data_IF_803054289018
#
_entry.id   IF_803054289018
#
_cell.length_a   1.000
_cell.length_b   1.000
_cell.length_c   1.000
_cell.angle_alpha   90.00
_cell.angle_beta   90.00
_cell.angle_gamma   90.00
#
_symmetry.space_group_name_H-M   'P 1'
#
loop_
_entity.id
_entity.type
_entity.pdbx_description
1 polymer ?
#
# COMPACT_ATOMS: atom_id res chain seq x y z
N UNK A 1 7.52 -18.46 -5.48
CA UNK A 1 6.51 -17.73 -4.18
C UNK A 1 6.56 -15.88 -4.07
N UNK A 2 5.20 -15.83 -4.15
CA UNK A 2 4.77 -14.86 -4.38
C UNK A 2 3.58 -14.63 -2.77
N UNK A 3 3.83 -14.06 -1.94
CA UNK A 3 3.08 -13.58 -0.85
C UNK A 3 1.95 -12.28 -1.17
N UNK A 4 0.99 -12.04 -0.40
CA UNK A 4 0.25 -11.09 -0.04
C UNK A 4 -0.11 -10.80 1.16
N UNK A 5 0.50 -9.51 1.81
CA UNK A 5 0.24 -9.12 3.03
C UNK A 5 -0.91 -8.32 2.94
N UNK A 6 -1.87 -8.69 3.32
CA UNK A 6 -3.57 -7.84 3.35
C UNK A 6 -4.26 -7.73 4.82
N UNK A 7 -4.51 -6.49 4.74
CA UNK A 7 -4.75 -5.83 6.10
C UNK A 7 -6.60 -6.00 6.43
N UNK A 8 -7.07 -6.38 7.66
CA UNK A 8 -8.54 -6.40 7.66
C UNK A 8 -9.30 -5.29 8.42
N UNK A 9 -8.23 -4.10 8.61
CA UNK A 9 -8.80 -2.84 9.12
C UNK A 9 -8.54 -1.52 7.54
N UNK A 10 -9.04 -0.93 7.57
CA UNK A 10 -8.58 0.49 6.96
C UNK A 10 -7.10 0.83 7.19
N UNK A 11 -7.14 0.74 8.64
CA UNK A 11 -5.97 1.89 9.63
C UNK A 11 -5.34 0.98 10.64
N UNK A 12 -4.20 0.69 10.38
CA UNK A 12 -3.33 0.01 11.79
C UNK A 12 -3.49 -1.62 12.02
N UNK A 13 -3.63 -2.40 10.74
CA UNK A 13 -3.83 -3.58 10.89
C UNK A 13 -2.62 -4.20 11.42
N UNK A 14 -1.46 -3.23 11.48
CA UNK A 14 -0.12 -3.97 11.59
C UNK A 14 1.00 -4.96 10.01
N UNK A 15 0.01 -4.58 9.44
CA UNK A 15 0.40 -5.06 7.84
C UNK A 15 2.02 -4.94 7.60
N UNK A 16 2.62 -3.71 7.60
CA UNK A 16 3.90 -3.13 7.73
C UNK A 16 4.75 -3.51 8.75
N UNK A 17 4.92 -4.32 9.78
CA UNK A 17 5.37 -4.94 11.01
C UNK A 17 5.39 -6.37 10.65
N UNK A 18 4.32 -6.98 10.44
CA UNK A 18 4.59 -8.27 10.00
C UNK A 18 5.36 -8.52 8.31
N UNK A 19 5.19 -7.60 7.49
CA UNK A 19 5.57 -7.37 6.15
C UNK A 19 7.12 -7.40 6.58
N UNK A 20 7.86 -6.85 7.13
CA UNK A 20 9.09 -6.36 7.37
C UNK A 20 10.03 -7.59 8.12
N UNK A 21 8.77 -8.28 9.00
CA UNK A 21 9.57 -9.81 9.87
C UNK A 21 9.72 -10.41 8.83
N UNK A 22 8.41 -10.73 7.82
CA UNK A 22 8.29 -11.36 6.54
C UNK A 22 9.36 -11.98 5.94
N UNK A 23 9.98 -10.34 5.20
CA UNK A 23 10.68 -9.90 4.31
C UNK A 23 12.47 -10.47 5.07
N UNK A 24 12.41 -9.66 6.22
CA UNK A 24 13.66 -10.29 7.28
C UNK A 24 14.10 -12.19 7.06
N UNK A 25 12.68 -12.67 7.54
CA UNK A 25 12.55 -14.32 7.35
C UNK A 25 12.58 -14.76 6.26
N UNK A 26 12.53 -14.48 4.93
CA UNK A 26 12.62 -14.99 3.75
C UNK A 26 13.57 -14.77 2.83
N UNK A 27 14.33 -13.59 2.93
CA UNK A 27 14.58 -12.82 1.96
C UNK A 27 14.43 -12.08 0.89
N UNK A 28 13.19 -12.40 0.62
CA UNK A 28 12.26 -11.89 -0.24
C UNK A 28 11.87 -10.58 -0.22
N UNK A 29 11.86 -9.53 -1.17
CA UNK A 29 11.87 -8.16 -1.51
C UNK A 29 10.38 -7.56 -1.29
N UNK A 30 9.95 -6.83 -0.57
CA UNK A 30 8.78 -6.11 0.07
C UNK A 30 8.69 -5.21 -0.88
N UNK A 31 7.60 -5.10 -1.65
CA UNK A 31 6.72 -4.01 -2.48
C UNK A 31 5.28 -3.62 -1.80
N UNK A 32 5.30 -2.52 -1.89
CA UNK A 32 4.19 -1.45 -1.43
C UNK A 32 3.46 -0.50 -2.33
N UNK A 33 2.61 -1.64 -3.50
CA UNK A 33 2.60 -0.40 -4.58
C UNK A 33 1.95 0.92 -4.45
N UNK A 34 0.75 0.82 -3.46
CA UNK A 34 -0.18 2.31 -3.13
C UNK A 34 0.42 2.23 -1.99
N UNK A 35 0.37 3.60 -1.32
CA UNK A 35 0.74 4.33 -0.38
C UNK A 35 -0.21 5.76 0.12
N UNK A 36 0.03 5.84 1.45
CA UNK A 36 -0.23 7.74 1.38
C UNK A 36 -0.14 7.90 2.70
N UNK A 37 -0.60 9.61 2.75
CA UNK A 37 0.07 9.62 4.17
C UNK A 37 -0.87 11.37 4.72
N UNK A 38 -1.55 11.35 5.67
CA UNK A 38 -1.84 12.26 5.94
C UNK A 38 -1.53 13.20 6.49
N UNK A 39 -1.62 15.23 5.87
CA UNK A 39 -0.61 16.34 6.20
C UNK A 39 -1.07 16.37 8.10
N UNK A 40 -2.16 15.93 8.52
CA UNK A 40 -2.36 15.72 10.42
C UNK A 40 -1.80 14.45 10.64
N UNK A 41 -2.49 13.24 10.60
CA UNK A 41 -2.07 12.04 11.24
C UNK A 41 -0.47 11.65 10.93
N UNK A 42 0.04 12.00 9.89
CA UNK A 42 1.31 11.77 9.56
C UNK A 42 2.52 12.78 9.31
N UNK A 43 2.13 13.71 10.12
CA UNK A 43 2.54 15.40 10.09
C UNK A 43 4.47 14.54 9.91
N UNK A 44 4.82 13.94 10.43
CA UNK A 44 6.32 13.95 10.52
C UNK A 44 6.61 13.70 8.98
N UNK A 45 6.15 12.52 8.36
CA UNK A 45 6.47 11.98 7.36
C UNK A 45 6.13 12.79 6.29
N UNK A 46 4.52 13.60 6.84
CA UNK A 46 5.00 14.75 5.23
C UNK A 46 5.80 15.89 5.82
N UNK A 47 6.64 16.16 7.08
CA UNK A 47 7.77 17.38 7.32
C UNK A 47 9.48 17.21 6.33
N UNK A 48 9.21 15.57 6.84
CA UNK A 48 10.11 14.59 6.34
C UNK A 48 10.67 15.07 4.80
N UNK A 49 8.79 14.89 4.04
CA UNK A 49 8.47 14.85 2.57
C UNK A 49 9.26 16.54 2.08
N UNK A 50 8.87 17.36 2.20
CA UNK A 50 8.81 18.84 2.19
C UNK A 50 10.49 18.84 2.10
N UNK A 51 11.15 18.37 3.27
CA UNK A 51 12.45 18.87 3.83
C UNK A 51 13.19 18.07 2.83
N UNK A 52 12.66 17.02 2.55
CA UNK A 52 13.84 16.13 1.45
C UNK A 52 13.46 16.38 0.37
N UNK A 53 12.37 16.94 -0.10
CA UNK A 53 11.57 17.29 -1.30
C UNK A 53 11.17 15.61 -1.75
N UNK A 54 11.08 14.56 -0.98
CA UNK A 54 10.84 13.19 -1.72
C UNK A 54 9.41 12.69 -0.54
N UNK A 55 8.41 12.55 -1.52
CA UNK A 55 7.21 12.41 -1.19
C UNK A 55 6.61 11.02 -1.04
N UNK A 56 6.71 9.82 0.40
CA UNK A 56 6.93 8.75 0.07
C UNK A 56 6.85 8.79 1.81
N UNK A 57 6.21 7.42 2.47
CA UNK A 57 5.56 7.64 4.10
C UNK A 57 6.63 6.01 4.66
N UNK A 58 6.14 6.28 5.39
CA UNK A 58 7.15 5.50 7.06
C UNK A 58 6.83 4.12 6.34
N UNK A 59 5.54 3.24 5.56
CA UNK A 59 5.61 1.92 5.64
C UNK A 59 6.23 1.45 4.25
N UNK A 60 6.64 2.42 3.14
CA UNK A 60 7.99 2.10 2.42
C UNK A 60 9.14 2.11 3.05
N UNK A 61 9.15 3.03 3.32
CA UNK A 61 11.04 3.69 4.20
C UNK A 61 10.87 2.33 4.73
N UNK A 62 10.10 1.51 5.36
CA UNK A 62 10.81 0.58 6.41
C UNK A 62 10.62 -0.81 5.58
N UNK A 63 9.71 -0.74 4.80
CA UNK A 63 10.32 -1.94 3.49
C UNK A 63 11.39 -2.03 2.77
N UNK A 64 11.82 -0.94 2.43
CA UNK A 64 12.89 -0.67 1.45
C UNK A 64 14.37 -0.98 2.29
N UNK A 65 14.24 0.15 4.02
CA UNK A 65 15.64 -1.04 4.24
C UNK A 65 15.43 -2.51 4.93
N UNK A 66 14.23 -3.03 4.95
CA UNK A 66 14.52 -4.49 4.95
C UNK A 66 15.00 -5.84 4.65
N UNK A 67 15.07 -4.61 2.95
CA UNK A 67 14.19 -5.46 1.54
C UNK A 67 15.61 -5.97 1.25
N UNK A 68 16.57 -6.80 0.44
CA UNK A 68 17.56 -7.04 0.49
C UNK A 68 18.47 -6.03 -0.80
N UNK A 69 19.28 -5.55 -0.60
CA UNK A 69 19.97 -5.09 -1.78
C UNK A 69 19.48 -3.61 -1.66
N UNK A 70 20.57 -2.25 -1.97
CA UNK A 70 20.00 -0.84 -2.12
C UNK A 70 18.72 -0.42 -2.89
N UNK A 71 17.50 -0.27 -1.80
CA UNK A 71 15.98 0.34 -2.34
C UNK A 71 15.74 1.15 -2.12
N UNK A 72 15.23 1.89 -3.14
CA UNK A 72 14.45 3.22 -2.50
C UNK A 72 13.21 2.88 -2.72
N UNK A 73 12.72 3.54 -1.59
CA UNK A 73 10.96 3.84 -1.16
C UNK A 73 10.73 4.00 -2.43
N UNK A 74 10.64 4.58 -3.52
CA UNK A 74 9.98 5.22 -4.93
C UNK A 74 9.45 3.92 -5.78
N UNK A 75 11.10 2.94 -5.37
CA UNK A 75 10.96 1.98 -6.62
C UNK A 75 10.00 0.48 -6.15
N UNK A 76 9.75 0.73 -5.08
CA UNK A 76 8.55 -0.34 -4.59
C UNK A 76 7.19 -0.43 -4.44
N UNK A 77 7.04 1.52 -3.96
CA UNK A 77 5.87 2.05 -4.03
C UNK A 77 5.81 3.56 -4.91
N UNK A 78 5.31 2.82 -6.06
CA UNK A 78 5.55 3.97 -7.26
C UNK A 78 4.15 4.82 -7.36
N UNK A 79 3.19 4.54 -6.69
CA UNK A 79 2.18 5.66 -6.25
C UNK A 79 1.79 6.07 -5.29
N UNK A 80 2.27 7.29 -4.93
CA UNK A 80 1.55 7.73 -3.07
C UNK A 80 0.91 9.24 -2.97
N UNK A 81 0.07 9.02 -1.81
CA UNK A 81 -1.28 10.12 -2.33
C UNK A 81 -0.76 11.17 -0.76
N UNK A 82 -0.49 12.02 -1.37
CA UNK A 82 -0.63 13.35 0.24
C UNK A 82 -2.26 13.42 0.84
N UNK A 83 -2.73 13.35 1.64
CA UNK A 83 -4.12 13.87 2.00
C UNK A 83 -4.33 15.00 2.99
N UNK A 84 -5.30 15.78 2.66
CA UNK A 84 -5.94 16.24 4.17
C UNK A 84 -6.72 16.44 4.69
N UNK A 85 -7.01 16.54 5.70
CA UNK A 85 -8.19 16.20 6.31
C UNK A 85 -9.37 17.84 6.45
N UNK A 86 -10.38 17.03 5.77
CA UNK A 86 -11.38 18.65 5.36
C UNK A 86 -12.39 17.86 6.10
N UNK A 87 -12.59 18.20 7.68
CA UNK A 87 -14.02 17.93 8.21
C UNK A 87 -15.04 19.12 7.96
N UNK A 88 -16.11 18.26 7.81
CA UNK A 88 -17.70 19.62 7.38
C UNK A 88 -17.40 19.81 5.57
N UNK A 89 -16.47 19.74 5.12
CA UNK A 89 -16.45 19.88 3.67
C UNK A 89 -16.65 19.03 2.49
N UNK A 90 -17.90 17.97 2.83
CA UNK A 90 -18.38 17.57 2.01
C UNK A 90 -17.13 16.47 1.12
N UNK A 91 -17.99 15.99 0.10
CA UNK A 91 -17.30 14.52 -0.45
C UNK A 91 -15.78 14.88 -1.03
N UNK A 92 -15.68 16.09 -1.49
CA UNK A 92 -13.88 16.73 -1.94
C UNK A 92 -14.33 16.14 -3.44
N UNK A 93 -13.07 16.15 -4.45
CA UNK A 93 -12.65 15.84 -5.47
C UNK A 93 -13.33 13.93 -5.62
N UNK A 94 -13.12 13.45 -4.33
CA UNK A 94 -12.65 11.73 -4.72
C UNK A 94 -13.58 11.46 -3.90
N UNK A 95 -14.34 11.82 -3.70
CA UNK A 95 -16.29 11.36 -3.64
C UNK A 95 -16.07 11.18 -2.17
N UNK A 96 -14.85 11.18 -0.78
CA UNK A 96 -14.95 10.87 0.41
C UNK A 96 -14.95 12.06 1.11
N UNK A 97 -15.81 11.82 1.92
CA UNK A 97 -16.38 12.75 2.85
C UNK A 97 -14.88 13.12 4.30
N UNK A 98 -14.75 14.32 4.10
CA UNK A 98 -13.63 14.55 5.34
C UNK A 98 -12.05 14.85 5.13
N UNK A 99 -11.73 14.07 3.61
CA UNK A 99 -10.49 14.48 3.20
C UNK A 99 -10.35 14.79 1.77
N UNK A 100 -9.51 15.69 1.40
CA UNK A 100 -8.98 16.15 0.16
C UNK A 100 -7.53 15.31 -0.46
N UNK A 101 -7.12 14.65 -1.48
CA UNK A 101 -5.84 15.05 -1.78
C UNK A 101 -5.51 16.11 -2.20
N UNK A 102 -4.13 16.06 -1.96
CA UNK A 102 -2.87 17.04 -1.97
C UNK A 102 -2.10 16.57 -3.52
N UNK A 103 -1.61 16.41 -3.53
CA UNK A 103 -0.82 15.37 -4.10
C UNK A 103 -0.37 14.20 -4.11
N UNK A 104 -0.54 13.50 -5.74
CA UNK A 104 0.06 11.84 -5.83
C UNK A 104 1.39 12.25 -6.44
N UNK A 105 2.56 11.55 -5.73
CA UNK A 105 3.41 10.77 -6.39
C UNK A 105 3.37 9.38 -7.23
N UNK A 106 3.99 9.90 -8.22
CA UNK A 106 4.00 8.57 -9.54
C UNK A 106 5.52 8.64 -9.55
N UNK A 107 5.95 7.30 -9.40
CA UNK A 107 7.44 6.69 -9.83
C UNK A 107 7.04 5.33 -11.41
N UNK A 108 7.89 5.94 -12.41
CA UNK A 108 7.88 4.89 -13.41
C UNK A 108 9.13 4.67 -13.67
N UNK A 109 9.26 4.32 -14.80
CA UNK A 109 10.81 4.08 -15.31
C UNK A 109 11.23 5.07 -16.01
N UNK A 110 10.50 6.30 -16.06
CA UNK A 110 11.70 7.31 -16.96
C UNK A 110 11.30 8.36 -15.80
N UNK A 111 10.68 8.27 -14.46
CA UNK A 111 11.07 9.30 -13.29
C UNK A 111 10.15 9.03 -12.38
N UNK A 112 10.14 10.63 -11.96
CA UNK A 112 8.88 10.67 -10.43
C UNK A 112 8.51 11.95 -11.45
N UNK A 113 6.91 11.99 -11.23
CA UNK A 113 6.46 12.95 -11.78
C UNK A 113 5.44 12.67 -10.56
N UNK A 114 4.02 14.38 -10.14
CA UNK A 114 3.82 14.68 -9.19
C UNK A 114 2.57 15.37 -10.24
N UNK A 115 1.13 14.84 -9.41
CA UNK A 115 -0.20 15.34 -9.68
C UNK A 115 -0.35 16.23 -8.31
N UNK A 116 -1.67 16.92 -8.78
CA UNK A 116 -1.92 18.43 -7.36
C UNK A 116 -3.16 18.46 -7.99
N UNK A 117 -3.54 18.26 -6.73
CA UNK A 117 -5.40 19.05 -6.48
C UNK A 117 -5.04 20.47 -6.92
N UNK A 118 -5.84 20.91 -8.62
CA UNK A 118 -6.02 22.67 -8.26
C UNK A 118 -7.11 22.86 -7.06
N UNK A 119 -8.35 21.91 -7.00
CA UNK A 119 -9.59 22.39 -5.68
C UNK A 119 -9.04 22.96 -4.92
N UNK A 120 -8.19 22.59 -4.03
CA UNK A 120 -7.73 22.40 -2.51
C UNK A 120 -6.76 23.39 -2.73
N UNK A 121 -6.30 24.46 -1.79
CA UNK A 121 -5.09 25.05 -1.39
C UNK A 121 -3.64 24.50 -1.22
N UNK A 122 -3.03 24.25 -1.75
CA UNK A 122 -1.77 23.52 -1.26
C UNK A 122 -0.77 24.22 -0.02
N UNK A 123 -0.42 23.44 1.52
CA UNK A 123 0.40 23.95 2.44
C UNK A 123 1.57 24.94 1.25
N UNK A 124 1.77 26.08 2.24
CA UNK A 124 3.23 26.86 1.49
C UNK A 124 4.41 25.83 1.39
N UNK A 125 4.65 24.81 2.57
CA UNK A 125 5.53 24.05 2.44
C UNK A 125 5.96 23.13 1.57
N UNK A 126 4.77 22.53 1.30
CA UNK A 126 4.80 21.77 0.03
C UNK A 126 5.08 22.18 -1.10
N UNK A 127 4.34 23.34 -1.63
CA UNK A 127 4.98 24.13 -3.00
C UNK A 127 5.96 24.48 -2.95
N UNK A 128 6.92 24.71 -1.67
CA UNK A 128 8.45 25.36 -1.81
C UNK A 128 8.96 23.70 -2.24
N UNK A 129 8.75 22.68 -0.91
CA UNK A 129 9.64 21.74 -0.94
C UNK A 129 9.67 20.67 -1.64
N UNK A 130 8.34 20.55 -2.35
CA UNK A 130 7.94 19.59 -3.03
C UNK A 130 8.60 19.55 -4.78
N UNK A 131 8.99 18.90 -5.55
CA UNK A 131 9.29 19.15 -6.87
C UNK A 131 7.93 19.13 -7.63
N UNK A 132 7.20 20.37 -7.73
CA UNK A 132 6.01 20.34 -8.72
C UNK A 132 6.00 21.24 -9.57
N UNK A 133 6.84 22.38 -10.10
CA UNK A 133 6.79 22.85 -10.79
C UNK A 133 6.55 22.24 -12.46
N UNK A 134 6.76 20.84 -13.21
CA UNK A 134 6.21 20.41 -13.92
C UNK A 134 4.90 19.35 -13.51
N UNK A 135 4.31 19.27 -12.48
CA UNK A 135 3.06 18.75 -11.74
C UNK A 135 1.74 19.08 -12.53
N UNK A 136 1.56 18.03 -12.98
CA UNK A 136 0.12 18.23 -13.75
C UNK A 136 -1.20 18.44 -12.84
N UNK A 137 -2.20 19.26 -13.36
CA UNK A 137 -3.13 19.76 -12.05
C UNK A 137 -4.73 19.31 -12.58
N UNK A 138 -5.20 18.88 -11.95
CA UNK A 138 -6.54 18.33 -11.88
C UNK A 138 -7.23 18.89 -11.06
N UNK A 139 -8.56 19.24 -11.70
CA UNK A 139 -9.77 20.44 -10.56
C UNK A 139 -10.68 19.41 -10.94
N UNK A 140 -10.85 18.30 -11.76
CA UNK A 140 -12.29 17.29 -11.82
C UNK A 140 -11.91 16.22 -11.80
N UNK A 141 -13.10 15.29 -11.28
CA UNK A 141 -12.66 13.92 -10.99
C UNK A 141 -12.70 13.09 -12.51
N UNK A 142 -13.23 13.63 -13.80
CA UNK A 142 -13.05 12.75 -14.56
C UNK A 142 -11.47 13.54 -15.29
N UNK A 143 -10.93 14.08 -14.79
CA UNK A 143 -9.85 14.63 -15.54
C UNK A 143 -8.27 14.02 -14.55
N UNK A 144 -8.90 13.68 -13.20
CA UNK A 144 -7.71 12.51 -12.17
C UNK A 144 -8.15 11.45 -12.70
N UNK A 145 -9.08 10.56 -13.07
CA UNK A 145 -9.54 9.35 -13.90
C UNK A 145 -9.04 9.29 -14.92
N UNK A 146 -8.65 10.45 -16.05
CA UNK A 146 -8.15 10.01 -16.82
C UNK A 146 -6.55 10.26 -16.80
N UNK A 147 -5.90 10.67 -15.74
CA UNK A 147 -4.22 10.79 -15.30
C UNK A 147 -4.26 9.63 -14.88
N UNK A 148 -4.98 9.06 -14.04
CA UNK A 148 -5.34 7.78 -13.45
C UNK A 148 -5.00 6.70 -13.93
N UNK A 149 -5.46 6.80 -15.55
CA UNK A 149 -5.27 5.60 -16.57
C UNK A 149 -3.98 5.74 -17.08
N UNK A 150 -3.51 7.40 -17.00
CA UNK A 150 -2.23 7.47 -18.17
C UNK A 150 -1.22 7.53 -17.29
N UNK A 151 -1.31 7.52 -15.78
CA UNK A 151 -0.01 7.81 -15.21
C UNK A 151 0.09 6.47 -13.90
N UNK A 152 -1.20 6.46 -13.19
CA UNK A 152 -0.91 5.38 -12.21
C UNK A 152 -1.25 4.24 -12.46
N UNK A 153 -1.63 3.93 -13.42
CA UNK A 153 -2.22 2.38 -13.88
C UNK A 153 -0.90 1.93 -14.84
N UNK A 154 0.01 2.88 -15.16
CA UNK A 154 1.52 2.34 -16.31
C UNK A 154 2.14 2.28 -15.54
N UNK A 155 2.34 2.88 -14.09
CA UNK A 155 3.05 2.77 -13.29
C UNK A 155 3.43 1.46 -12.61
N UNK A 156 1.92 1.14 -11.86
CA UNK A 156 1.69 -0.09 -11.17
C UNK A 156 1.95 -1.53 -11.98
N UNK A 157 1.59 -1.29 -13.34
CA UNK A 157 1.43 -2.50 -14.51
C UNK A 157 2.80 -2.55 -14.61
N UNK A 158 4.04 -1.56 -14.52
CA UNK A 158 5.48 -1.69 -14.49
C UNK A 158 6.19 -2.11 -13.21
N UNK A 159 5.43 -2.08 -12.24
CA UNK A 159 5.66 -2.43 -11.03
C UNK A 159 5.21 -4.06 -10.68
N UNK A 160 4.15 -4.46 -11.36
CA UNK A 160 3.65 -5.63 -12.04
C UNK A 160 4.85 -6.52 -12.09
N UNK A 161 5.14 -6.58 -13.48
CA UNK A 161 6.12 -6.57 -14.50
C UNK A 161 7.28 -6.88 -13.97
N UNK A 162 7.38 -6.22 -12.92
CA UNK A 162 8.86 -6.22 -12.07
C UNK A 162 9.18 -7.14 -11.24
N UNK A 163 8.13 -7.27 -10.43
CA UNK A 163 7.43 -8.40 -9.70
C UNK A 163 7.62 -9.52 -10.26
N UNK A 164 7.20 -9.94 -11.55
CA UNK A 164 6.95 -11.21 -12.58
C UNK A 164 8.21 -11.45 -12.54
N UNK A 165 9.15 -10.83 -13.04
CA UNK A 165 10.88 -10.87 -13.66
C UNK A 165 11.24 -11.64 -12.85
N UNK A 166 10.93 -10.95 -11.19
CA UNK A 166 11.91 -11.21 -10.04
C UNK A 166 11.45 -12.42 -9.64
N UNK A 167 10.57 -13.30 -9.83
CA UNK A 167 10.16 -14.62 -9.74
C UNK A 167 9.71 -14.80 -7.89
N UNK A 168 9.96 -13.83 -7.33
CA UNK A 168 9.52 -13.82 -5.94
C UNK A 168 9.71 -12.17 -5.16
N UNK A 169 8.50 -12.27 -4.14
CA UNK A 169 8.10 -10.82 -4.14
C UNK A 169 6.76 -11.40 -2.47
N UNK A 170 6.79 -9.96 -1.89
CA UNK A 170 6.37 -10.01 -0.87
C UNK A 170 5.51 -8.75 -1.02
N UNK A 171 4.16 -8.95 -1.57
CA UNK A 171 3.40 -7.32 -1.81
C UNK A 171 2.27 -7.27 -0.57
N UNK A 172 2.93 -6.02 0.14
CA UNK A 172 1.62 -5.13 1.21
C UNK A 172 0.99 -4.40 0.16
N UNK A 173 -0.58 -4.78 1.01
CA UNK A 173 -1.74 -3.68 0.01
C UNK A 173 -1.68 -2.35 0.85
N UNK A 174 -2.91 -1.72 0.35
CA UNK A 174 -2.83 -0.54 0.54
C UNK A 174 -4.12 -0.40 1.52
N UNK A 175 -4.23 0.11 2.70
CA UNK A 175 -5.51 -0.22 3.32
C UNK A 175 -5.66 -1.33 3.77
N UNK A 176 -7.28 -1.72 3.29
CA UNK A 176 -8.08 -2.97 3.50
C UNK A 176 -8.35 -3.54 2.63
N UNK A 177 -7.65 -2.74 1.02
CA UNK A 177 -7.84 -2.73 -0.41
C UNK A 177 -6.93 -5.07 -0.47
N UNK A 178 -8.18 -5.92 -1.16
CA UNK A 178 -7.62 -7.15 -1.51
C UNK A 178 -6.88 -7.36 -2.43
N UNK A 179 -6.89 -6.71 -3.48
CA UNK A 179 -5.83 -6.96 -4.71
C UNK A 179 -5.31 -5.77 -5.27
N UNK A 180 -4.10 -5.10 -4.69
CA UNK A 180 -2.85 -4.05 -4.67
C UNK A 180 -2.79 -3.85 -6.31
N UNK A 181 -2.15 -4.98 -7.05
CA UNK A 181 -1.99 -5.01 -8.20
C UNK A 181 -3.01 -5.90 -9.36
N UNK A 182 -3.51 -5.23 -10.25
CA UNK A 182 -4.61 -6.45 -10.48
C UNK A 182 -4.26 -7.79 -11.85
N UNK A 183 -3.26 -7.91 -11.71
CA UNK A 183 -2.32 -9.29 -12.32
C UNK A 183 -1.90 -10.08 -11.43
N UNK A 184 -1.51 -9.31 -10.35
CA UNK A 184 -0.94 -10.07 -9.06
C UNK A 184 -2.00 -11.20 -8.46
N UNK A 185 -1.15 -12.22 -8.99
CA UNK A 185 -1.80 -13.82 -8.39
C UNK A 185 -0.95 -14.51 -7.38
N UNK A 186 -1.42 -14.07 -5.93
CA UNK A 186 -0.13 -15.10 -4.70
C UNK A 186 -0.45 -16.54 -4.53
N UNK A 187 0.40 -16.86 -4.65
CA UNK A 187 0.82 -18.31 -4.11
C UNK A 187 0.05 -18.74 -2.35
N UNK A 188 0.28 -17.65 -1.80
CA UNK A 188 -0.37 -17.46 -0.12
C UNK A 188 -0.73 -15.98 0.22
N UNK A 189 -1.68 -15.87 0.89
CA UNK A 189 -2.53 -14.31 1.62
C UNK A 189 -2.67 -14.66 2.97
N UNK A 190 -1.12 -13.75 3.49
CA UNK A 190 -1.97 -13.41 5.01
C UNK A 190 -2.85 -12.11 5.16
N UNK A 191 -4.10 -12.38 5.69
CA UNK A 191 -4.67 -11.11 6.26
C UNK A 191 -4.46 -10.84 7.76
N UNK A 192 -3.65 -9.83 7.79
CA UNK A 192 -3.10 -9.28 9.10
C UNK A 192 -4.40 -8.52 9.56
N UNK A 193 -4.69 -8.74 11.53
CA UNK A 193 -5.10 -7.90 11.81
C UNK A 193 -4.83 -7.63 13.35
N UNK A 194 -5.46 -6.68 14.44
CA UNK A 194 -4.73 -6.64 15.82
C UNK A 194 -5.08 -8.01 16.59
N UNK A 195 -3.58 -8.40 16.74
CA UNK A 195 -3.60 -9.73 17.53
C UNK A 195 -4.46 -11.20 16.73
N UNK A 196 -3.85 -11.07 15.25
CA UNK A 196 -4.63 -12.30 13.98
C UNK A 196 -3.72 -11.96 13.15
N UNK A 197 -3.79 -13.20 13.09
CA UNK A 197 -3.05 -13.79 11.07
C UNK A 197 -4.46 -14.39 10.83
N UNK A 198 -4.90 -14.36 9.85
CA UNK A 198 -5.54 -15.48 8.68
C UNK A 198 -4.88 -16.00 7.47
N UNK A 199 -4.51 -17.07 7.45
CA UNK A 199 -3.83 -17.44 5.64
C UNK A 199 -4.91 -18.00 4.68
N UNK A 200 -4.86 -17.65 3.90
CA UNK A 200 -5.78 -17.86 2.68
C UNK A 200 -4.54 -18.84 1.42
N UNK A 201 -5.09 -19.71 1.07
CA UNK A 201 -4.75 -20.25 -0.24
C UNK A 201 -4.87 -18.75 -1.33
N UNK A 202 -3.61 -18.62 -2.06
CA UNK A 202 -4.06 -17.40 -3.11
C UNK A 202 -4.67 -17.85 -4.21
N UNK A 203 -4.79 -18.69 -4.64
CA UNK A 203 -5.89 -19.10 -5.85
C UNK A 203 -6.91 -19.03 -5.68
N UNK A 204 -7.28 -19.62 -4.54
CA UNK A 204 -8.99 -18.86 -4.10
C UNK A 204 -9.04 -17.66 -3.45
N UNK A 205 -7.86 -16.90 -2.77
CA UNK A 205 -7.99 -15.70 -2.46
C UNK A 205 -8.08 -14.75 -4.15
N UNK A 206 -7.51 -15.17 -5.21
CA UNK A 206 -7.53 -14.30 -6.35
C UNK A 206 -8.70 -14.52 -7.58
N UNK A 207 -9.30 -15.89 -6.83
CA UNK A 207 -10.56 -16.10 -7.59
C UNK A 207 -12.14 -15.53 -6.95
N UNK A 208 -12.00 -15.36 -5.42
CA UNK A 208 -12.85 -14.38 -4.44
C UNK A 208 -12.65 -12.73 -5.09
N UNK A 209 -11.84 -12.49 -5.01
CA UNK A 209 -11.06 -11.03 -5.83
C UNK A 209 -11.97 -11.02 -7.04
N UNK A 210 -11.84 -12.10 -7.93
CA UNK A 210 -12.42 -11.87 -8.98
C UNK A 210 -14.23 -11.86 -9.48
N UNK A 211 -15.03 -12.92 -7.98
CA UNK A 211 -15.98 -12.58 -7.89
C UNK A 211 -16.96 -10.92 -7.25
N UNK A 212 -15.92 -10.67 -6.38
CA UNK A 212 -16.36 -9.41 -5.77
C UNK A 212 -15.83 -7.94 -6.50
N UNK A 213 -15.39 -7.95 -7.37
CA UNK A 213 -14.44 -6.72 -8.42
C UNK A 213 -15.88 -6.40 -9.51
N UNK A 214 -16.53 -7.57 -9.49
CA UNK A 214 -17.85 -7.70 -10.83
C UNK A 214 -19.23 -6.98 -10.58
N UNK A 215 -19.18 -6.10 -9.30
CA UNK A 215 -20.28 -5.78 -8.46
C UNK A 215 -20.39 -4.18 -9.22
N UNK A 216 -21.34 -3.94 -10.26
CA UNK A 216 -21.53 -2.38 -10.94
C UNK A 216 -21.20 -1.48 -10.13
N UNK A 217 -21.96 -1.60 -9.19
CA UNK A 217 -22.24 -0.44 -8.64
C UNK A 217 -20.71 0.05 -7.05
N UNK A 218 -21.01 2.06 -7.87
CA UNK A 218 -20.02 2.68 -7.56
C UNK A 218 -18.54 2.78 -8.55
N UNK A 219 -18.24 3.85 -8.61
CA UNK A 219 -17.03 4.03 -9.39
C UNK A 219 -15.87 4.05 -8.10
N UNK A 220 -15.92 2.65 -7.35
CA UNK A 220 -14.60 2.50 -6.54
C UNK A 220 -13.96 1.30 -7.12
N UNK A 221 -13.36 1.25 -7.78
CA UNK A 221 -12.57 -0.04 -8.70
C UNK A 221 -11.38 -0.91 -7.21
N UNK A 222 -12.27 -0.97 -6.21
CA UNK A 222 -11.43 -1.11 -5.24
C UNK A 222 -11.63 -2.35 -4.41
N UNK A 223 -11.77 -3.64 -4.39
CA UNK A 223 -12.10 -4.62 -3.86
C UNK A 223 -11.66 -4.74 -2.34
N UNK A 224 -12.30 -4.97 -1.69
CA UNK A 224 -11.93 -4.79 -0.03
C UNK A 224 -11.63 -6.30 0.38
N UNK A 225 -10.65 -6.25 1.78
CA UNK A 225 -10.72 -7.41 2.10
C UNK A 225 -11.51 -8.43 2.69
N UNK A 226 -12.52 -7.39 3.43
CA UNK A 226 -13.80 -8.19 4.27
C UNK A 226 -14.78 -8.85 3.25
N UNK A 227 -14.97 -7.91 1.99
CA UNK A 227 -15.78 -8.64 0.61
C UNK A 227 -15.27 -10.23 -0.06
N UNK A 228 -13.92 -10.29 0.01
CA UNK A 228 -13.21 -11.26 0.14
C UNK A 228 -13.07 -12.43 0.81
N UNK A 229 -12.63 -11.75 1.91
CA UNK A 229 -12.99 -12.84 2.87
C UNK A 229 -13.97 -13.24 3.19
N UNK A 230 -15.14 -12.90 3.23
CA UNK A 230 -16.48 -13.94 3.68
C UNK A 230 -16.83 -14.39 2.75
N UNK A 231 -16.33 -14.58 1.68
CA UNK A 231 -16.44 -16.13 0.47
C UNK A 231 -15.25 -17.10 0.90
N UNK A 232 -14.74 -17.01 2.00
CA UNK A 232 -13.42 -17.92 2.18
C UNK A 232 -13.10 -18.57 3.21
N UNK A 233 -12.90 -19.57 3.71
CA UNK A 233 -12.46 -20.67 4.90
C UNK A 233 -10.92 -20.17 4.70
N UNK A 234 -10.06 -19.87 5.76
CA UNK A 234 -9.05 -19.53 5.91
C UNK A 234 -8.44 -21.01 6.17
N UNK A 235 -7.02 -21.35 5.48
CA UNK A 235 -6.16 -22.73 5.85
C UNK A 235 -5.52 -22.45 7.26
N UNK A 236 -5.34 -21.66 7.93
CA UNK A 236 -5.14 -21.58 9.40
C UNK A 236 -5.59 -19.91 10.11
N UNK A 237 -5.45 -20.05 11.05
CA UNK A 237 -5.95 -18.91 12.11
C UNK A 237 -5.32 -18.74 13.09
N UNK A 238 -4.35 -17.56 13.42
CA UNK A 238 -3.49 -17.37 14.22
C UNK A 238 -3.48 -16.23 15.17
N UNK A 239 -3.06 -16.39 16.56
CA UNK A 239 -3.22 -15.41 17.06
C UNK A 239 -0.97 -14.57 17.13
N UNK A 240 -1.59 -13.10 17.03
CA UNK A 240 -0.20 -12.53 16.97
C UNK A 240 0.04 -11.96 18.69
N UNK A 241 0.97 -12.23 18.96
CA UNK A 241 1.78 -11.34 20.18
C UNK A 241 1.87 -9.74 19.79
N UNK A 242 1.18 -9.04 21.08
CA UNK A 242 1.41 -7.54 20.74
C UNK A 242 3.35 -7.33 20.81
N UNK A 243 3.64 -6.75 19.86
CA UNK A 243 5.03 -6.17 20.32
C UNK A 243 4.84 -4.87 20.95
N UNK A 244 6.36 -4.28 21.70
CA UNK A 244 6.51 -3.44 22.02
C UNK A 244 7.32 -2.30 20.83
N UNK A 245 7.41 -1.39 21.34
CA UNK A 245 7.89 -0.47 20.29
C UNK A 245 9.09 -0.73 19.92
N UNK A 246 9.99 -1.46 20.61
CA UNK A 246 11.41 -1.59 20.02
C UNK A 246 11.65 -2.95 19.58
N UNK A 247 10.44 -3.88 19.76
CA UNK A 247 10.36 -4.97 18.89
C UNK A 247 9.92 -5.66 17.80
N UNK A 248 9.07 -4.15 17.78
CA UNK A 248 7.98 -3.33 16.31
C UNK A 248 8.95 -2.47 15.76
N UNK A 249 10.46 -2.23 15.99
CA UNK A 249 11.15 -1.51 14.93
C UNK A 249 12.48 -2.11 14.60
N UNK A 250 12.66 -3.83 15.02
CA UNK A 250 13.53 -4.31 14.67
C UNK A 250 12.89 -5.56 13.58
N UNK A 251 12.85 -6.09 12.97
CA UNK A 251 13.03 -6.66 11.58
C UNK A 251 12.92 -8.25 12.56
N UNK A 252 14.13 -8.32 12.98
CA UNK A 252 14.53 -9.99 13.60
C UNK A 252 13.57 -10.35 14.44
N UNK A 253 13.82 -9.09 15.38
CA UNK A 253 12.86 -9.70 16.58
C UNK A 253 11.57 -9.63 16.15
N UNK A 254 10.82 -9.14 15.11
CA UNK A 254 9.36 -9.44 14.92
C UNK A 254 9.36 -10.71 13.89
N UNK A 255 10.67 -11.18 13.03
CA UNK A 255 10.93 -12.46 12.45
C UNK A 255 10.50 -13.72 13.53
N UNK A 256 11.54 -13.19 14.83
CA UNK A 256 11.20 -14.57 15.23
C UNK A 256 9.58 -14.50 16.46
N UNK A 257 9.55 -13.27 16.51
CA UNK A 257 8.53 -13.63 17.38
C UNK A 257 6.85 -14.24 16.51
N UNK A 258 6.54 -13.68 15.13
CA UNK A 258 5.74 -14.09 13.95
C UNK A 258 5.79 -15.27 13.38
N UNK A 259 6.98 -16.18 14.13
CA UNK A 259 7.69 -17.05 13.01
C UNK A 259 6.71 -18.43 12.97
N UNK A 260 5.63 -18.67 13.82
CA UNK A 260 4.52 -19.51 13.60
C UNK A 260 3.90 -19.24 12.49
N UNK A 261 3.34 -17.79 12.35
CA UNK A 261 2.43 -17.27 11.39
C UNK A 261 3.49 -17.34 9.90
N UNK A 262 4.50 -16.75 10.14
CA UNK A 262 4.98 -17.48 8.65
C UNK A 262 5.20 -18.95 8.13
N UNK A 263 5.49 -19.49 9.11
CA UNK A 263 6.04 -21.24 8.97
C UNK A 263 4.43 -21.62 8.22
N UNK A 264 3.30 -20.99 8.66
CA UNK A 264 1.68 -21.86 8.14
C UNK A 264 1.62 -21.01 6.89
N UNK A 265 2.70 -19.49 7.28
CA UNK A 265 2.06 -18.78 5.18
C UNK A 265 2.79 -19.34 4.74
N UNK A 266 4.38 -19.69 5.01
CA UNK A 266 4.75 -20.63 3.92
C UNK A 266 4.70 -22.01 3.15
N UNK A 267 4.07 -22.97 4.64
CA UNK A 267 3.63 -23.74 4.06
C UNK A 267 1.98 -24.26 3.22
N UNK A 268 1.20 -23.21 3.22
CA UNK A 268 0.26 -22.78 2.07
C UNK A 268 0.78 -22.52 0.49
N UNK A 269 2.04 -22.24 -0.15
CA UNK A 269 2.88 -22.39 -1.00
C UNK A 269 2.88 -22.75 -1.68
#
# INVERSE_FOLDING_TARGET
MRLLVAGDDEVDAGKTTFTAGLVERTGVRGFKPRAGNGYWYDHDDYRRAVETGRLYGTDAKRLAAVSPGDVRPESINPVHRLWLPTPGRGKGLLGREGRAFLVDRVTDDDGTGHVVNGTVELPASAREGLPLADAATVESLPELNELMARRHAPALEALAARIDRRGAAVVESYADIARPLSEFVPDAVAVVGPRRCRIYDGRRYARACDVTGNSPHEGQLEERVADVVDLLEPVADLTLPALSGEERADSAAVADEYGTAYEELLAAV
#
